data_IF_099634088710
#
_entry.id   IF_099634088710
#
_cell.length_a   1.000
_cell.length_b   1.000
_cell.length_c   1.000
_cell.angle_alpha   90.00
_cell.angle_beta   90.00
_cell.angle_gamma   90.00
#
_symmetry.space_group_name_H-M   'P 1'
#
loop_
_entity.id
_entity.type
_entity.pdbx_description
1 polymer ?
#
# COMPACT_ATOMS: atom_id res chain seq x y z
N UNK A 1 7.47 25.83 4.95
CA UNK A 1 6.84 25.21 2.80
C UNK A 1 6.15 24.66 3.57
N UNK A 2 4.65 25.82 2.57
CA UNK A 2 3.45 24.93 2.07
C UNK A 2 2.91 23.95 1.19
N UNK A 3 2.98 22.20 1.64
CA UNK A 3 2.43 21.63 0.77
C UNK A 3 1.34 20.88 0.60
N UNK A 4 0.17 20.81 -0.65
CA UNK A 4 -1.19 20.41 -0.54
C UNK A 4 -0.95 19.50 -1.32
N UNK A 5 -0.90 18.17 -0.56
CA UNK A 5 -1.60 16.64 -1.13
C UNK A 5 -2.95 17.11 -1.61
N UNK A 6 -2.81 16.25 -2.60
CA UNK A 6 -4.24 16.00 -3.78
C UNK A 6 -4.64 14.69 -4.17
N UNK A 7 -5.25 14.05 -3.58
CA UNK A 7 -6.08 12.26 -3.53
C UNK A 7 -7.05 12.57 -3.31
N UNK A 8 -7.77 11.41 -4.33
CA UNK A 8 -8.75 11.26 -4.51
C UNK A 8 -10.20 10.72 -2.96
N UNK A 9 -9.42 10.15 -2.16
CA UNK A 9 -10.29 9.92 -0.68
C UNK A 9 -9.57 10.32 0.28
N UNK A 10 -9.83 10.57 0.99
CA UNK A 10 -9.59 10.00 2.67
C UNK A 10 -10.04 9.63 4.09
N UNK A 11 -9.00 9.69 4.83
CA UNK A 11 -9.78 9.29 6.45
C UNK A 11 -10.83 10.07 6.94
N UNK A 12 -12.13 9.96 7.34
CA UNK A 12 -12.54 8.16 7.29
C UNK A 12 -13.56 7.59 6.16
N UNK A 13 -13.20 8.54 5.00
CA UNK A 13 -14.66 8.06 4.33
C UNK A 13 -13.83 6.65 3.73
N UNK A 14 -12.81 6.84 3.70
CA UNK A 14 -11.92 5.05 2.78
C UNK A 14 -10.91 5.03 3.65
N UNK A 15 -10.19 3.72 4.39
CA UNK A 15 -9.28 3.11 4.65
C UNK A 15 -8.70 2.18 3.79
N UNK A 16 -7.14 3.07 3.02
CA UNK A 16 -6.33 2.22 2.08
C UNK A 16 -4.76 2.60 2.37
N UNK A 17 -4.29 1.87 1.61
CA UNK A 17 -2.93 2.07 1.43
C UNK A 17 -2.00 3.63 0.97
N UNK A 18 -3.16 4.32 0.11
CA UNK A 18 -2.47 5.41 -0.45
C UNK A 18 -2.97 6.04 0.92
N UNK A 19 -3.93 6.55 1.54
CA UNK A 19 -4.55 7.52 2.33
C UNK A 19 -3.22 7.29 3.68
N UNK A 20 -3.14 6.07 3.78
CA UNK A 20 -1.95 5.68 4.58
C UNK A 20 -0.92 6.03 5.00
N UNK A 21 -0.28 6.12 3.61
CA UNK A 21 0.95 6.64 3.43
C UNK A 21 0.97 8.22 3.05
N UNK A 22 -0.05 8.82 2.61
CA UNK A 22 0.06 10.48 3.09
C UNK A 22 -0.19 10.58 3.84
N UNK A 23 -1.37 10.32 5.17
CA UNK A 23 -1.32 10.32 6.67
C UNK A 23 -0.01 10.52 7.26
N UNK A 24 0.61 8.95 6.71
CA UNK A 24 2.00 9.22 7.29
C UNK A 24 3.01 10.28 7.20
N UNK A 25 2.92 10.47 5.75
CA UNK A 25 3.99 11.38 4.87
C UNK A 25 3.42 12.76 5.47
N UNK A 26 2.53 13.34 5.51
CA UNK A 26 1.72 14.70 6.21
C UNK A 26 2.26 14.48 7.99
N UNK A 27 2.23 13.32 8.43
CA UNK A 27 2.67 13.74 9.82
C UNK A 27 3.56 13.43 10.41
N UNK A 28 4.70 13.03 9.31
CA UNK A 28 6.12 13.24 9.57
C UNK A 28 6.84 14.29 8.96
N UNK A 29 6.66 15.12 8.31
CA UNK A 29 7.15 16.20 7.53
C UNK A 29 6.49 17.41 8.91
N UNK A 30 5.33 17.09 9.15
CA UNK A 30 4.73 18.85 10.04
C UNK A 30 5.82 19.04 11.07
N UNK A 31 6.68 17.99 11.41
CA UNK A 31 7.46 18.25 12.56
C UNK A 31 8.64 18.66 12.08
N UNK A 32 8.95 18.23 10.86
CA UNK A 32 9.87 19.07 9.97
C UNK A 32 10.00 20.42 9.55
N UNK A 33 8.82 21.39 9.75
CA UNK A 33 8.61 22.68 9.55
C UNK A 33 7.69 22.99 8.00
N UNK A 34 6.84 21.79 7.54
CA UNK A 34 6.17 21.36 6.55
C UNK A 34 4.66 22.05 7.00
N UNK A 35 3.84 22.59 6.63
CA UNK A 35 2.49 22.85 6.71
C UNK A 35 1.96 22.67 5.30
N UNK A 36 1.54 20.89 6.00
CA UNK A 36 0.78 20.31 4.67
C UNK A 36 -0.86 20.43 5.12
N UNK A 37 -1.39 20.52 4.12
CA UNK A 37 -3.15 20.34 3.68
C UNK A 37 -3.14 19.18 2.79
N UNK A 38 -4.54 18.83 3.15
CA UNK A 38 -4.82 17.19 2.18
C UNK A 38 -6.22 17.78 1.78
N UNK A 39 -6.10 17.31 0.48
CA UNK A 39 -7.57 18.17 -0.25
C UNK A 39 -8.09 16.90 -1.09
N UNK A 40 -9.05 16.81 -0.52
CA UNK A 40 -9.96 14.70 -1.00
C UNK A 40 -11.13 15.65 -1.67
N UNK A 41 -11.95 14.58 -2.09
CA UNK A 41 -13.71 14.51 -1.81
C UNK A 41 -13.97 13.61 -1.28
N UNK A 42 -15.11 13.75 -0.53
CA UNK A 42 -16.23 13.46 0.88
C UNK A 42 -17.82 13.19 0.08
N UNK A 43 -18.41 12.05 0.16
CA UNK A 43 -19.42 11.35 -0.46
C UNK A 43 -20.71 12.33 1.15
N UNK A 44 -19.94 12.62 1.84
CA UNK A 44 -21.02 14.20 2.76
C UNK A 44 -20.67 15.34 2.44
N UNK A 45 -21.21 15.87 3.55
CA UNK A 45 -20.94 17.52 3.28
C UNK A 45 -19.47 18.04 3.36
N UNK A 46 -18.95 18.95 2.77
CA UNK A 46 -17.94 19.50 2.51
C UNK A 46 -17.40 20.02 3.80
N UNK A 47 -16.47 19.93 4.72
CA UNK A 47 -15.70 20.43 5.40
C UNK A 47 -14.45 20.78 5.55
N UNK A 48 -13.50 21.49 6.42
CA UNK A 48 -12.57 21.44 6.91
C UNK A 48 -12.01 20.99 7.95
N UNK A 49 -10.86 20.61 8.54
CA UNK A 49 -10.37 20.09 9.60
C UNK A 49 -9.07 20.20 9.72
N UNK A 50 -8.79 20.02 11.29
CA UNK A 50 -7.37 19.76 11.65
C UNK A 50 -7.48 18.30 12.00
N UNK A 51 -6.37 17.51 11.27
CA UNK A 51 -6.42 16.11 11.78
C UNK A 51 -5.13 16.13 13.19
N UNK A 52 -5.60 15.34 14.34
CA UNK A 52 -4.43 15.41 15.82
C UNK A 52 -3.17 15.58 15.38
N UNK A 53 -2.41 15.01 14.01
CA UNK A 53 -1.13 14.68 13.68
C UNK A 53 -0.81 16.79 13.11
N UNK A 54 -1.96 17.40 13.76
CA UNK A 54 -1.37 18.96 13.36
C UNK A 54 -2.02 19.33 11.81
N UNK A 55 -2.06 18.68 10.72
CA UNK A 55 -2.22 18.99 9.51
C UNK A 55 -3.83 19.16 8.99
N UNK A 56 -4.18 20.40 8.08
CA UNK A 56 -5.42 20.39 7.78
C UNK A 56 -6.02 19.12 6.55
N UNK A 57 -6.97 18.87 6.70
CA UNK A 57 -7.97 18.23 5.41
C UNK A 57 -8.97 18.89 4.57
N UNK A 58 -9.42 19.27 3.75
CA UNK A 58 -10.15 20.09 2.82
C UNK A 58 -10.63 18.87 2.21
N UNK A 59 -12.15 19.14 2.48
CA UNK A 59 -13.14 17.77 2.12
C UNK A 59 -14.31 18.43 0.91
N UNK A 60 -13.62 18.58 -0.50
CA UNK A 60 -15.11 19.19 -1.62
C UNK A 60 -16.07 17.88 -1.64
N UNK A 61 -17.52 18.46 -1.58
CA UNK A 61 -18.25 17.65 -1.95
C UNK A 61 -18.19 16.91 -2.95
N UNK A 62 -18.46 15.01 -3.22
CA UNK A 62 -18.83 14.51 -4.41
C UNK A 62 -20.12 14.59 -5.38
N UNK A 63 -19.56 15.39 -5.86
CA UNK A 63 -21.44 15.14 -7.00
C UNK A 63 -21.18 13.97 -7.84
N UNK A 64 -20.72 13.35 -8.01
CA UNK A 64 -20.93 12.38 -8.54
C UNK A 64 -20.02 11.46 -8.83
N UNK A 65 -20.06 9.87 -9.06
CA UNK A 65 -18.91 8.93 -8.67
C UNK A 65 -18.92 8.34 -10.20
N UNK A 66 -18.28 7.71 -10.79
CA UNK A 66 -18.19 7.15 -12.06
C UNK A 66 -16.84 6.53 -12.16
N UNK A 67 -16.94 5.24 -12.76
CA UNK A 67 -15.98 4.49 -13.11
C UNK A 67 -14.82 4.60 -11.75
N UNK A 68 -14.94 4.55 -10.53
CA UNK A 68 -14.01 4.70 -9.79
C UNK A 68 -13.47 6.06 -9.15
N UNK A 69 -14.04 7.31 -10.40
CA UNK A 69 -13.34 8.73 -10.44
C UNK A 69 -15.11 9.17 -9.71
N UNK A 70 -14.77 10.15 -8.46
CA UNK A 70 -15.14 11.31 -8.21
C UNK A 70 -15.42 12.55 -8.59
N UNK A 71 -16.36 13.11 -8.76
CA UNK A 71 -15.94 14.59 -9.71
C UNK A 71 -16.56 15.56 -8.55
N UNK A 72 -16.50 16.92 -9.07
CA UNK A 72 -16.78 17.79 -7.81
C UNK A 72 -16.91 18.97 -8.37
N UNK A 73 -17.82 20.29 -8.76
CA UNK A 73 -17.59 20.90 -9.82
C UNK A 73 -17.07 22.27 -8.51
N UNK A 74 -17.40 22.37 -7.35
CA UNK A 74 -17.02 23.16 -6.46
C UNK A 74 -15.44 22.55 -6.22
N UNK A 75 -15.12 22.05 -6.51
CA UNK A 75 -13.77 21.30 -6.11
C UNK A 75 -12.83 22.15 -7.71
N UNK A 76 -13.79 21.91 -9.00
CA UNK A 76 -13.20 22.24 -9.77
C UNK A 76 -13.06 23.49 -10.11
N UNK A 77 -14.02 24.70 -9.04
CA UNK A 77 -14.24 26.34 -8.91
C UNK A 77 -13.00 26.41 -8.66
N UNK A 78 -12.49 25.97 -7.41
CA UNK A 78 -12.22 26.22 -5.96
C UNK A 78 -10.67 26.06 -6.46
N UNK A 79 -9.78 24.56 -7.20
CA UNK A 79 -8.41 24.27 -7.49
C UNK A 79 -7.48 25.51 -7.01
N UNK A 80 -7.81 26.41 -8.27
CA UNK A 80 -6.37 27.14 -8.33
C UNK A 80 -6.36 28.37 -6.91
N UNK A 81 -7.41 28.65 -6.32
CA UNK A 81 -7.03 29.17 -5.29
C UNK A 81 -6.29 28.24 -3.88
N UNK A 82 -6.83 27.16 -3.85
CA UNK A 82 -6.25 25.58 -2.94
C UNK A 82 -5.01 25.57 -3.45
N UNK A 83 -4.72 25.67 -4.41
CA UNK A 83 -2.88 25.63 -5.20
C UNK A 83 -2.29 26.74 -4.79
N UNK A 84 -2.84 27.66 -5.24
CA UNK A 84 -2.09 29.23 -4.65
C UNK A 84 -1.83 29.20 -3.23
N UNK A 85 -1.96 28.47 -2.15
CA UNK A 85 -2.00 28.65 -0.96
C UNK A 85 -0.02 27.96 -0.83
N UNK A 86 -0.29 26.64 -2.10
CA UNK A 86 0.99 25.52 -1.86
C UNK A 86 2.03 26.79 -2.23
N UNK A 87 3.29 26.02 -1.72
CA UNK A 87 4.10 26.03 -2.16
C UNK A 87 5.01 24.72 -3.14
N UNK A 88 4.76 24.04 -2.84
CA UNK A 88 4.44 22.98 -3.85
C UNK A 88 2.99 21.97 -3.92
N UNK A 89 2.74 21.05 -4.84
CA UNK A 89 1.80 20.77 -5.08
C UNK A 89 2.59 19.29 -5.32
N UNK A 90 1.81 18.78 -4.05
CA UNK A 90 1.79 17.36 -4.10
C UNK A 90 0.76 16.42 -4.90
N UNK A 91 0.95 15.73 -5.93
CA UNK A 91 -0.34 15.10 -6.53
C UNK A 91 0.11 13.46 -6.16
N UNK A 92 -1.02 13.05 -6.39
CA UNK A 92 -1.14 11.34 -6.08
C UNK A 92 -1.84 10.68 -7.23
N UNK A 93 -1.36 9.87 -7.48
CA UNK A 93 -1.69 9.49 -9.01
C UNK A 93 -2.40 7.99 -8.51
N UNK A 94 -3.13 7.47 -9.35
CA UNK A 94 -4.31 7.95 -10.22
C UNK A 94 -5.18 8.86 -10.04
N UNK A 95 -5.80 9.72 -10.13
CA UNK A 95 -7.13 10.43 -10.31
C UNK A 95 -7.45 11.75 -11.26
N UNK A 96 -8.14 10.81 -12.65
CA UNK A 96 -8.13 11.70 -13.44
C UNK A 96 -8.77 12.74 -13.40
N UNK A 97 -10.00 12.86 -12.77
CA UNK A 97 -10.64 14.35 -12.31
C UNK A 97 -9.38 15.55 -11.91
N UNK A 98 -8.29 15.11 -10.84
CA UNK A 98 -7.76 15.88 -10.65
C UNK A 98 -6.68 16.37 -11.37
N UNK A 99 -6.53 15.44 -12.67
CA UNK A 99 -5.10 15.93 -13.75
C UNK A 99 -6.29 17.10 -14.23
N UNK A 100 -7.39 16.80 -14.74
CA UNK A 100 -8.17 17.48 -15.23
C UNK A 100 -8.48 18.94 -14.55
N UNK A 101 -8.41 19.05 -13.49
CA UNK A 101 -8.89 20.18 -12.70
C UNK A 101 -7.59 20.95 -12.75
N UNK A 102 -6.06 20.06 -13.09
CA UNK A 102 -4.75 20.55 -12.85
C UNK A 102 -4.64 21.57 -14.19
N UNK A 103 -5.52 20.26 -15.15
CA UNK A 103 -4.58 21.37 -16.37
C UNK A 103 -5.93 22.65 -16.82
N UNK A 104 -6.96 22.37 -16.45
CA UNK A 104 -8.23 23.22 -16.84
C UNK A 104 -8.09 24.46 -15.91
N UNK A 105 -7.40 24.61 -15.20
CA UNK A 105 -7.06 25.42 -14.12
C UNK A 105 -5.55 26.60 -14.08
N UNK A 106 -4.87 25.67 -15.56
CA UNK A 106 -3.59 26.33 -15.55
C UNK A 106 -2.81 26.75 -14.35
N UNK A 107 -2.51 25.35 -13.32
CA UNK A 107 -2.01 25.91 -12.44
C UNK A 107 -0.14 25.38 -12.97
N UNK A 108 0.45 26.62 -12.33
CA UNK A 108 2.08 27.01 -12.57
C UNK A 108 2.69 26.84 -11.19
N UNK A 109 2.75 25.81 -10.44
CA UNK A 109 3.52 25.33 -9.51
C UNK A 109 4.57 24.72 -9.08
N UNK A 110 5.37 24.66 -8.71
CA UNK A 110 6.52 23.14 -8.34
C UNK A 110 5.27 22.26 -8.04
N UNK A 111 5.40 21.28 -8.99
CA UNK A 111 4.51 19.95 -8.67
C UNK A 111 5.21 18.64 -8.85
N UNK A 112 5.29 17.90 -7.92
CA UNK A 112 5.19 16.65 -8.03
C UNK A 112 4.30 15.60 -7.96
N UNK A 113 4.41 14.53 -8.28
CA UNK A 113 3.66 13.32 -8.66
C UNK A 113 4.12 11.95 -7.28
N UNK A 114 3.45 11.36 -6.42
CA UNK A 114 3.48 10.27 -6.03
C UNK A 114 2.79 9.28 -7.18
N UNK A 115 3.08 8.38 -7.67
CA UNK A 115 2.74 7.68 -8.60
C UNK A 115 2.48 6.10 -8.29
N UNK A 116 0.93 5.61 -7.74
CA UNK A 116 1.02 4.63 -6.45
C UNK A 116 0.53 3.52 -7.55
N UNK A 117 0.00 3.29 -8.48
CA UNK A 117 -0.27 2.30 -9.74
C UNK A 117 -0.28 2.87 -10.65
N UNK A 118 -0.44 1.80 -12.30
CA UNK A 118 -0.81 2.33 -13.09
C UNK A 118 -2.33 2.12 -13.77
N UNK A 119 -3.13 2.61 -14.30
CA UNK A 119 -4.54 2.47 -14.49
C UNK A 119 -4.82 1.06 -14.98
N UNK A 120 -5.26 -0.02 -14.42
CA UNK A 120 -5.26 -1.55 -14.94
C UNK A 120 -6.59 -2.09 -15.47
N UNK A 121 -7.60 -1.45 -14.70
CA UNK A 121 -9.13 -1.36 -14.98
C UNK A 121 -9.93 -0.34 -15.91
N UNK A 122 -10.50 -1.11 -17.15
CA UNK A 122 -10.90 0.00 -17.96
C UNK A 122 -10.33 0.41 -18.66
N UNK A 123 -9.78 -0.81 -20.05
CA UNK A 123 -8.79 -0.45 -20.75
C UNK A 123 -9.25 0.78 -22.34
N UNK A 124 -10.54 0.53 -22.18
CA UNK A 124 -11.09 1.56 -23.46
C UNK A 124 -10.78 2.89 -22.27
N UNK A 125 -11.51 2.83 -21.53
CA UNK A 125 -11.75 4.47 -21.00
C UNK A 125 -9.90 4.82 -20.67
N UNK A 126 -9.22 4.11 -20.37
CA UNK A 126 -7.89 4.07 -20.30
C UNK A 126 -7.06 4.90 -21.56
N UNK A 127 -7.47 4.59 -22.64
CA UNK A 127 -6.89 5.05 -24.14
C UNK A 127 -7.60 6.31 -24.41
N UNK A 128 -8.71 6.67 -23.60
CA UNK A 128 -9.15 7.64 -23.23
C UNK A 128 -8.61 9.15 -22.81
N UNK A 129 -8.62 8.41 -21.66
CA UNK A 129 -7.56 9.10 -20.86
C UNK A 129 -6.07 9.32 -21.04
N UNK A 130 -5.48 8.60 -21.66
CA UNK A 130 -3.75 8.88 -21.84
C UNK A 130 -3.81 9.96 -22.69
N UNK A 131 -4.33 10.55 -23.81
CA UNK A 131 -3.19 12.14 -23.99
C UNK A 131 -3.60 13.01 -22.81
N UNK A 132 -5.09 12.70 -22.04
CA UNK A 132 -4.92 13.71 -20.63
C UNK A 132 -3.71 14.02 -19.90
N UNK A 133 -3.78 12.54 -19.77
CA UNK A 133 -2.85 11.58 -18.80
C UNK A 133 -1.04 12.25 -19.03
N UNK A 134 -0.97 11.97 -20.24
CA UNK A 134 0.12 12.35 -20.55
C UNK A 134 0.82 13.68 -20.68
N UNK A 135 0.01 14.60 -20.58
CA UNK A 135 0.05 15.66 -20.68
C UNK A 135 -0.03 16.50 -19.34
N UNK A 136 -1.02 15.90 -18.81
CA UNK A 136 -0.48 16.34 -16.96
C UNK A 136 0.76 15.96 -16.51
N UNK A 137 1.29 14.84 -17.03
CA UNK A 137 2.39 13.98 -16.29
C UNK A 137 3.74 15.04 -16.39
N UNK A 138 3.29 15.41 -18.33
CA UNK A 138 4.49 16.16 -18.57
C UNK A 138 4.76 17.31 -18.02
N UNK A 139 3.65 18.22 -17.23
CA UNK A 139 3.76 19.10 -16.68
C UNK A 139 4.54 18.93 -15.30
N UNK A 140 4.64 17.90 -14.92
CA UNK A 140 4.89 17.63 -13.25
C UNK A 140 6.58 17.69 -13.67
N UNK A 141 7.44 18.31 -12.33
CA UNK A 141 8.53 18.59 -12.11
C UNK A 141 9.56 17.06 -12.10
N UNK A 142 8.65 16.23 -11.31
CA UNK A 142 9.10 15.10 -10.92
C UNK A 142 8.42 14.35 -10.76
N UNK A 143 8.27 12.76 -10.59
CA UNK A 143 7.36 11.46 -10.31
C UNK A 143 7.80 10.63 -9.32
N UNK A 144 7.19 10.81 -8.50
CA UNK A 144 8.17 9.24 -7.66
C UNK A 144 7.38 8.18 -7.77
N UNK A 145 8.09 7.00 -8.02
CA UNK A 145 7.26 5.50 -7.35
C UNK A 145 7.65 4.73 -6.78
N UNK A 146 6.80 4.14 -6.28
CA UNK A 146 7.35 3.71 -4.70
C UNK A 146 8.34 2.78 -4.42
N UNK A 147 8.51 1.41 -6.15
CA UNK A 147 9.56 0.47 -6.15
C UNK A 147 10.35 0.26 -7.40
N UNK A 148 11.24 -0.24 -7.90
CA UNK A 148 12.18 -0.14 -9.11
C UNK A 148 11.07 -0.97 -9.70
N UNK A 149 10.63 -2.20 -9.36
CA UNK A 149 9.90 -2.95 -10.32
C UNK A 149 8.35 -2.16 -11.03
N UNK A 150 7.54 -1.25 -10.17
CA UNK A 150 6.96 -0.55 -10.61
C UNK A 150 7.57 0.75 -11.96
N UNK A 151 8.54 1.06 -11.74
CA UNK A 151 9.69 1.83 -12.50
C UNK A 151 9.92 1.12 -13.85
N UNK A 152 9.77 -0.02 -13.75
CA UNK A 152 10.34 -0.90 -14.84
C UNK A 152 9.27 -1.66 -15.38
N UNK A 153 8.23 -1.78 -15.34
CA UNK A 153 7.07 -3.01 -15.18
C UNK A 153 5.87 -1.59 -15.83
N UNK A 154 5.46 -0.74 -15.69
CA UNK A 154 4.80 0.77 -15.97
C UNK A 154 5.19 1.23 -17.25
N UNK A 155 4.37 0.88 -18.73
CA UNK A 155 4.79 1.60 -19.89
C UNK A 155 4.59 3.19 -19.11
N UNK A 156 4.12 3.51 -18.60
CA UNK A 156 3.79 5.17 -18.30
C UNK A 156 4.98 6.02 -17.56
N UNK A 157 5.33 4.98 -16.66
CA UNK A 157 6.71 5.43 -15.92
C UNK A 157 8.16 5.66 -17.06
N UNK A 158 8.39 4.66 -18.04
CA UNK A 158 9.15 4.15 -19.13
C UNK A 158 9.12 5.43 -19.75
N UNK A 159 7.66 6.23 -20.18
CA UNK A 159 8.01 7.34 -21.30
C UNK A 159 8.19 8.18 -20.08
N UNK A 160 8.28 8.72 -19.03
CA UNK A 160 9.13 9.48 -18.37
C UNK A 160 10.15 9.34 -17.29
N UNK A 161 10.61 8.50 -17.90
CA UNK A 161 12.09 7.84 -17.08
C UNK A 161 12.85 9.17 -16.33
N UNK A 162 13.00 9.84 -17.47
CA UNK A 162 14.32 11.18 -16.68
C UNK A 162 13.62 11.92 -15.74
N UNK A 163 12.42 11.90 -15.09
CA UNK A 163 11.88 12.04 -14.44
C UNK A 163 11.60 11.81 -13.32
N UNK A 164 11.75 10.43 -13.40
CA UNK A 164 10.90 9.71 -12.81
C UNK A 164 12.30 8.94 -11.20
N UNK A 165 11.73 9.05 -10.40
CA UNK A 165 12.84 8.96 -9.36
C UNK A 165 12.14 7.83 -8.38
N UNK A 166 12.96 6.83 -7.16
CA UNK A 166 12.58 5.79 -6.22
C UNK A 166 12.52 6.93 -4.99
N UNK A 167 10.99 7.34 -3.99
CA UNK A 167 11.33 7.32 -2.95
C UNK A 167 10.01 5.77 -2.46
N UNK A 168 10.32 5.03 -1.38
CA UNK A 168 9.88 3.95 -1.04
C UNK A 168 8.52 4.67 -0.13
N UNK A 169 7.62 4.19 0.15
CA UNK A 169 6.70 4.34 0.94
C UNK A 169 7.57 3.53 2.64
N UNK A 170 6.84 4.43 3.28
CA UNK A 170 7.43 4.38 4.44
C UNK A 170 6.16 4.21 5.54
N UNK A 171 6.38 3.02 6.35
CA UNK A 171 5.38 2.94 8.04
C UNK A 171 5.10 3.20 9.37
N UNK A 172 4.79 3.85 9.84
CA UNK A 172 4.89 4.10 11.36
C UNK A 172 5.97 2.97 12.07
N UNK A 173 6.78 3.78 12.78
CA UNK A 173 8.01 2.74 13.82
C UNK A 173 7.01 2.39 15.10
N UNK A 174 6.77 1.56 15.46
CA UNK A 174 7.00 0.71 16.59
C UNK A 174 7.79 -0.14 17.52
N UNK A 175 7.94 -0.05 18.13
CA UNK A 175 8.99 -0.69 19.14
C UNK A 175 8.57 -2.48 18.48
N UNK A 176 9.21 -3.29 18.93
CA UNK A 176 9.09 -4.68 18.74
C UNK A 176 8.37 -5.27 19.67
N UNK A 177 7.61 -6.12 19.77
CA UNK A 177 6.66 -6.61 20.95
C UNK A 177 7.29 -8.02 21.24
N UNK A 178 7.54 -7.82 22.52
CA UNK A 178 8.00 -9.10 23.15
C UNK A 178 7.87 -10.45 22.52
N UNK A 179 8.45 -11.34 22.32
CA UNK A 179 7.87 -13.03 22.02
C UNK A 179 6.74 -13.11 23.25
N UNK A 180 7.06 -13.05 24.81
CA UNK A 180 6.65 -13.53 25.78
C UNK A 180 5.20 -12.47 26.60
N UNK A 181 4.95 -11.35 25.29
CA UNK A 181 3.94 -10.67 25.04
C UNK A 181 2.48 -11.99 25.51
N UNK A 182 2.03 -11.46 26.53
CA UNK A 182 0.25 -11.99 26.61
C UNK A 182 -0.28 -12.08 25.48
N UNK A 183 -0.29 -11.34 24.71
CA UNK A 183 -1.62 -11.44 23.60
C UNK A 183 -0.82 -11.81 22.18
N UNK A 184 0.95 -11.94 22.13
CA UNK A 184 1.09 -13.42 21.41
C UNK A 184 1.04 -14.27 22.01
N UNK A 185 1.61 -14.52 23.21
CA UNK A 185 1.05 -16.20 23.31
C UNK A 185 -0.16 -16.24 23.58
N UNK A 186 -1.59 -15.75 23.61
CA UNK A 186 -2.66 -15.75 23.42
C UNK A 186 -2.79 -16.27 22.31
N UNK A 187 -2.66 -15.42 20.87
CA UNK A 187 -2.44 -16.07 19.28
C UNK A 187 -1.97 -17.37 19.33
N UNK A 188 -0.62 -17.51 19.78
CA UNK A 188 -0.01 -18.93 19.67
C UNK A 188 -0.70 -20.15 20.08
N UNK A 189 -1.31 -19.90 21.33
CA UNK A 189 -2.61 -20.71 22.06
C UNK A 189 -3.59 -21.22 21.44
N UNK A 190 -4.04 -19.74 20.90
CA UNK A 190 -5.69 -20.34 19.51
C UNK A 190 -4.90 -21.14 18.18
N UNK A 191 -4.29 -20.50 17.46
CA UNK A 191 -3.44 -21.45 16.29
C UNK A 191 -2.44 -22.03 16.02
N UNK A 192 -1.48 -22.40 17.16
CA UNK A 192 -0.71 -23.01 17.32
C UNK A 192 0.69 -22.43 17.31
N UNK A 193 2.00 -22.58 17.88
CA UNK A 193 3.47 -22.13 17.72
C UNK A 193 3.44 -21.68 16.60
N UNK A 194 3.14 -22.19 15.61
CA UNK A 194 3.73 -21.99 14.24
C UNK A 194 2.57 -21.77 13.02
N UNK A 195 2.16 -20.89 12.99
CA UNK A 195 1.11 -20.55 12.21
C UNK A 195 1.44 -19.84 10.98
N UNK A 196 0.96 -19.79 9.40
CA UNK A 196 1.26 -18.75 8.75
C UNK A 196 0.01 -17.46 8.52
N UNK A 197 0.20 -16.26 7.92
CA UNK A 197 -0.75 -15.16 8.37
C UNK A 197 -0.69 -14.43 7.02
N UNK A 198 -2.16 -14.58 6.55
CA UNK A 198 -2.39 -13.21 5.76
C UNK A 198 -3.23 -12.60 6.31
N UNK A 199 -2.85 -11.15 6.50
CA UNK A 199 -3.82 -9.72 6.55
C UNK A 199 -3.95 -9.14 5.22
N UNK A 200 -5.31 -8.74 5.32
CA UNK A 200 -5.85 -7.82 3.97
C UNK A 200 -7.39 -7.98 3.62
N UNK A 201 -7.52 -7.22 3.38
CA UNK A 201 -9.26 -7.61 2.34
C UNK A 201 -9.13 -8.60 1.50
N UNK A 202 -10.13 -9.17 1.24
CA UNK A 202 -10.28 -10.60 0.41
C UNK A 202 -11.11 -10.18 -0.82
N UNK A 203 -10.19 -9.73 -1.30
CA UNK A 203 -10.21 -9.48 -2.46
C UNK A 203 -9.46 -10.25 -4.21
N UNK A 204 -10.16 -10.65 -4.98
CA UNK A 204 -9.75 -11.57 -5.99
C UNK A 204 -8.00 -11.41 -6.56
N UNK A 205 -7.55 -9.96 -6.55
CA UNK A 205 -6.30 -9.64 -6.88
C UNK A 205 -5.50 -10.02 -5.59
N UNK A 206 -5.56 -10.56 -3.90
CA UNK A 206 -5.11 -10.92 -3.60
C UNK A 206 -4.45 -12.76 -3.65
N UNK A 207 -4.87 -13.02 -4.88
CA UNK A 207 -4.89 -14.65 -4.81
C UNK A 207 -5.23 -15.57 -4.12
N UNK A 208 -6.23 -15.33 -2.76
CA UNK A 208 -6.46 -16.73 -1.53
C UNK A 208 -6.81 -17.98 -2.00
N UNK A 209 -7.61 -17.41 -3.41
CA UNK A 209 -7.70 -19.22 -3.49
C UNK A 209 -6.51 -19.90 -4.03
N UNK A 210 -5.64 -19.04 -5.16
CA UNK A 210 -3.83 -19.63 -4.85
C UNK A 210 -3.62 -20.69 -3.57
N UNK A 211 -3.52 -20.08 -2.21
CA UNK A 211 -2.91 -19.90 -1.42
C UNK A 211 -3.97 -21.61 -0.65
N UNK A 212 -5.14 -21.35 -0.88
CA UNK A 212 -6.13 -22.39 -0.68
C UNK A 212 -5.85 -23.64 -1.51
N UNK A 213 -5.54 -23.45 -2.23
CA UNK A 213 -5.30 -24.86 -3.35
C UNK A 213 -3.75 -25.05 -2.91
N UNK A 214 -2.67 -24.31 -3.10
CA UNK A 214 -1.42 -24.49 -2.10
C UNK A 214 -1.42 -25.33 -1.19
N UNK A 215 -2.43 -25.15 0.11
CA UNK A 215 -2.60 -25.92 1.64
C UNK A 215 -3.01 -27.41 1.18
N UNK A 216 -3.54 -27.23 -0.26
CA UNK A 216 -4.48 -28.84 -0.48
C UNK A 216 -2.68 -30.08 0.09
N UNK A 217 -3.38 -31.04 1.05
CA UNK A 217 -2.55 -32.32 1.74
C UNK A 217 -1.53 -31.61 2.62
N UNK A 218 -1.37 -30.76 3.31
CA UNK A 218 -0.90 -29.49 3.96
C UNK A 218 -1.48 -29.43 4.99
N UNK A 219 -0.88 -29.92 6.64
CA UNK A 219 -1.24 -29.93 7.25
C UNK A 219 -0.82 -28.53 7.90
N UNK A 220 -0.73 -27.40 7.67
CA UNK A 220 0.10 -26.09 8.03
C UNK A 220 -1.10 -25.30 8.56
N UNK A 221 -0.83 -25.04 10.03
CA UNK A 221 -2.15 -24.15 10.31
C UNK A 221 -1.68 -22.65 9.59
N UNK A 222 -2.85 -22.25 9.25
CA UNK A 222 -2.89 -20.78 8.52
C UNK A 222 -4.27 -19.86 8.65
N UNK A 223 -4.01 -18.79 8.99
CA UNK A 223 -4.90 -17.58 9.75
C UNK A 223 -4.81 -16.78 8.70
N UNK A 224 -6.71 -16.56 7.83
CA UNK A 224 -6.90 -15.52 7.41
C UNK A 224 -7.12 -14.26 7.52
N UNK A 225 -6.83 -13.32 8.16
CA UNK A 225 -7.33 -11.78 8.41
C UNK A 225 -8.18 -11.03 7.48
N UNK A 226 -8.81 -10.71 8.16
CA UNK A 226 -9.75 -9.77 6.65
C UNK A 226 -11.35 -10.11 6.70
N UNK A 227 -11.81 -9.28 5.65
CA UNK A 227 -13.29 -9.33 4.84
C UNK A 227 -13.02 -8.87 3.57
N UNK A 228 -14.16 -9.22 2.79
CA UNK A 228 -13.66 -8.67 1.68
C UNK A 228 -15.46 -9.43 0.73
N UNK A 229 -15.38 -9.21 -0.42
CA UNK A 229 -16.25 -10.13 -1.80
C UNK A 229 -16.23 -11.32 -1.82
N UNK A 230 -14.91 -11.97 -1.29
CA UNK A 230 -14.70 -13.49 -1.81
C UNK A 230 -14.53 -14.19 -0.83
N UNK A 231 -15.15 -13.82 0.20
CA UNK A 231 -14.98 -14.30 1.85
C UNK A 231 -15.60 -15.65 1.48
N UNK A 232 -16.85 -15.88 1.18
CA UNK A 232 -17.82 -17.08 1.33
C UNK A 232 -17.04 -18.21 0.12
N UNK A 233 -16.61 -17.51 -0.99
CA UNK A 233 -16.28 -18.48 -1.81
C UNK A 233 -15.09 -19.02 -1.65
N UNK A 234 -14.03 -18.37 -0.83
CA UNK A 234 -12.99 -18.79 0.01
C UNK A 234 -13.03 -19.72 0.97
N UNK A 235 -14.33 -19.72 1.87
CA UNK A 235 -14.47 -20.48 3.07
C UNK A 235 -15.16 -21.73 2.08
N UNK A 236 -15.22 -21.71 1.24
CA UNK A 236 -16.19 -22.86 -0.20
C UNK A 236 -15.30 -23.99 -0.64
N UNK A 237 -14.36 -22.81 -0.72
CA UNK A 237 -13.34 -23.72 -1.38
C UNK A 237 -12.27 -24.63 -0.30
N UNK A 238 -12.25 -23.46 0.63
CA UNK A 238 -11.48 -24.46 1.46
C UNK A 238 -12.17 -25.82 1.88
N UNK A 239 -13.26 -25.76 2.33
CA UNK A 239 -14.77 -26.98 2.51
C UNK A 239 -14.23 -28.23 1.58
N UNK A 240 -14.35 -27.42 0.24
CA UNK A 240 -14.31 -28.71 -0.68
C UNK A 240 -13.21 -29.59 -0.84
N UNK A 241 -12.12 -28.79 -0.17
CA UNK A 241 -10.66 -29.34 -0.11
C UNK A 241 -10.34 -30.11 1.48
N UNK A 242 -11.53 -30.18 2.32
CA UNK A 242 -11.10 -30.70 3.38
C UNK A 242 -10.11 -29.97 4.27
N UNK A 243 -9.75 -28.54 4.33
CA UNK A 243 -8.79 -27.88 5.17
C UNK A 243 -9.63 -27.40 6.76
N UNK A 244 -9.26 -28.47 7.61
CA UNK A 244 -9.35 -27.77 9.05
C UNK A 244 -8.53 -27.06 9.65
N UNK A 245 -6.99 -26.64 9.17
CA UNK A 245 -6.34 -26.02 9.44
C UNK A 245 -5.91 -24.48 9.23
N UNK A 246 -6.84 -24.35 8.61
CA UNK A 246 -7.60 -22.91 7.75
C UNK A 246 -8.12 -22.15 8.32
N UNK A 247 -8.15 -20.85 9.00
CA UNK A 247 -8.50 -20.38 10.26
C UNK A 247 -9.05 -18.61 9.97
N UNK A 248 -10.73 -18.64 9.19
CA UNK A 248 -10.83 -17.22 9.04
C UNK A 248 -10.97 -16.48 9.98
N UNK A 249 -10.62 -14.82 10.34
CA UNK A 249 -10.71 -14.43 11.38
C UNK A 249 -11.41 -12.89 10.75
N UNK A 250 -12.26 -12.39 11.62
CA UNK A 250 -12.70 -10.70 10.85
C UNK A 250 -11.54 -10.19 11.08
N UNK A 251 -11.96 -9.07 10.24
CA UNK A 251 -10.85 -7.92 10.72
C UNK A 251 -10.67 -7.76 12.08
N UNK A 252 -9.47 -7.07 12.55
CA UNK A 252 -8.79 -6.72 13.70
C UNK A 252 -8.46 -5.90 14.08
N UNK A 253 -8.31 -4.91 15.40
CA UNK A 253 -7.57 -3.52 15.35
C UNK A 253 -5.99 -3.85 15.13
N UNK A 254 -5.75 -2.47 15.31
CA UNK A 254 -4.44 -2.56 15.24
C UNK A 254 -3.51 -2.71 15.58
N UNK A 255 -3.81 -2.91 17.10
CA UNK A 255 -2.96 -3.17 18.31
C UNK A 255 -3.07 -5.02 17.86
N UNK A 256 -3.90 -5.74 17.54
CA UNK A 256 -4.10 -6.76 17.65
C UNK A 256 -3.18 -7.76 16.21
N UNK A 257 -3.59 -6.17 15.34
CA UNK A 257 -3.01 -6.89 13.90
C UNK A 257 -1.31 -7.39 14.60
N UNK A 258 -0.40 -6.50 14.96
CA UNK A 258 0.99 -6.28 15.15
C UNK A 258 1.31 -7.50 16.03
N UNK A 259 0.57 -7.88 17.42
CA UNK A 259 0.45 -9.10 17.82
C UNK A 259 0.38 -10.09 17.49
N UNK A 260 -0.61 -10.56 16.37
CA UNK A 260 -0.80 -11.34 15.88
C UNK A 260 0.33 -11.56 14.74
N UNK A 261 0.69 -10.46 14.14
CA UNK A 261 1.97 -10.76 13.27
C UNK A 261 3.26 -11.01 13.95
N UNK A 262 3.73 -10.67 15.60
CA UNK A 262 4.50 -11.01 16.10
C UNK A 262 4.37 -12.41 16.54
N UNK A 263 3.04 -12.58 16.59
CA UNK A 263 2.99 -14.28 17.17
C UNK A 263 3.28 -15.14 15.85
N UNK A 264 3.01 -15.04 14.48
CA UNK A 264 2.85 -15.92 13.82
C UNK A 264 4.66 -16.23 12.77
N UNK A 265 4.39 -17.67 12.47
CA UNK A 265 5.84 -18.25 11.73
C UNK A 265 6.37 -17.69 10.59
N UNK A 266 5.52 -17.20 9.47
CA UNK A 266 5.35 -16.68 7.95
C UNK A 266 4.13 -15.76 8.12
N UNK A 267 5.21 -14.70 6.99
CA UNK A 267 4.14 -14.02 6.14
C UNK A 267 3.40 -14.44 4.77
N UNK A 268 2.40 -14.74 4.40
CA UNK A 268 1.97 -15.60 3.19
C UNK A 268 0.88 -14.31 2.58
N UNK A 269 1.63 -13.91 1.12
CA UNK A 269 0.96 -12.76 0.40
C UNK A 269 1.10 -13.12 -0.76
N UNK A 270 -0.14 -14.26 -1.29
CA UNK A 270 -0.34 -14.81 -2.53
C UNK A 270 -0.77 -13.81 -3.66
N UNK A 271 -0.69 -12.23 -3.67
CA UNK A 271 -1.12 -11.51 -4.56
C UNK A 271 -0.71 -11.48 -5.88
N UNK A 272 -1.53 -11.80 -6.79
CA UNK A 272 -1.43 -12.33 -7.85
C UNK A 272 -1.36 -11.33 -9.35
N UNK A 273 -2.00 -10.09 -9.09
CA UNK A 273 -2.12 -9.12 -9.71
C UNK A 273 -1.22 -7.58 -9.40
N UNK A 274 -0.99 -7.07 -10.57
CA UNK A 274 -0.49 -5.54 -10.34
C UNK A 274 -1.35 -4.56 -9.52
N UNK A 275 -2.33 -4.42 -9.75
CA UNK A 275 -3.37 -3.86 -8.78
C UNK A 275 -3.03 -4.07 -7.06
N UNK A 276 -1.88 -4.96 -6.76
CA UNK A 276 -1.04 -4.71 -5.70
C UNK A 276 -0.20 -3.69 -6.03
N UNK A 277 0.14 -2.58 -5.67
CA UNK A 277 1.12 -1.75 -6.63
C UNK A 277 2.49 -1.98 -5.47
N UNK A 278 2.66 -1.80 -3.55
CA UNK A 278 3.54 -2.11 -2.84
C UNK A 278 3.33 -3.20 -2.13
N UNK A 279 2.29 -3.32 -1.86
CA UNK A 279 1.99 -4.44 0.07
C UNK A 279 2.54 -3.78 0.94
N UNK A 280 2.23 -2.76 1.24
CA UNK A 280 2.71 -2.36 2.70
C UNK A 280 2.68 -3.10 4.00
N UNK A 281 1.73 -4.25 3.68
CA UNK A 281 1.46 -5.08 5.09
C UNK A 281 2.45 -5.60 4.85
N UNK A 282 3.45 -6.19 3.89
CA UNK A 282 4.49 -6.94 3.73
C UNK A 282 5.81 -5.93 4.55
N UNK A 283 5.37 -4.66 4.53
CA UNK A 283 6.83 -3.59 5.10
C UNK A 283 6.65 -4.05 7.01
N UNK A 284 4.72 -4.07 6.93
CA UNK A 284 4.32 -4.29 8.58
C UNK A 284 4.93 -5.53 9.04
N UNK A 285 4.77 -6.90 8.27
CA UNK A 285 5.78 -8.48 8.42
C UNK A 285 6.92 -7.83 8.66
N UNK A 286 7.96 -7.28 7.76
CA UNK A 286 9.06 -6.91 8.42
C UNK A 286 9.62 -6.33 9.19
N UNK A 287 8.48 -5.03 9.68
CA UNK A 287 8.77 -4.72 10.96
C UNK A 287 8.61 -5.76 12.39
N UNK A 288 8.34 -6.41 12.17
CA UNK A 288 7.73 -7.39 13.09
C UNK A 288 8.81 -8.84 12.92
N UNK A 289 9.71 -8.53 12.01
CA UNK A 289 11.24 -9.63 11.90
C UNK A 289 10.25 -10.60 11.13
N UNK A 290 8.77 -10.60 10.57
CA UNK A 290 8.64 -12.01 10.19
C UNK A 290 8.48 -12.08 8.58
N UNK A 291 9.20 -13.58 8.65
CA UNK A 291 9.58 -13.77 7.45
C UNK A 291 8.13 -14.21 6.08
N UNK A 292 8.33 -13.99 5.13
CA UNK A 292 7.23 -13.87 3.51
C UNK A 292 7.66 -14.62 2.94
N UNK A 293 6.62 -14.74 2.20
CA UNK A 293 6.08 -15.58 0.95
C UNK A 293 5.19 -15.10 0.09
N UNK A 294 6.01 -14.11 -0.87
CA UNK A 294 4.85 -13.55 -1.74
C UNK A 294 4.93 -13.98 -3.22
N UNK A 295 4.53 -13.32 -4.30
CA UNK A 295 4.56 -13.40 -5.38
C UNK A 295 4.94 -12.33 -6.76
N UNK A 296 6.12 -12.59 -7.41
CA UNK A 296 6.40 -11.28 -8.28
C UNK A 296 5.48 -11.37 -9.35
N UNK A 297 5.36 -9.99 -9.09
CA UNK A 297 4.02 -9.43 -9.99
C UNK A 297 3.99 -8.03 -10.04
N UNK A 298 5.81 -7.95 -10.76
CA UNK A 298 6.05 -6.90 -11.17
C UNK A 298 6.05 -5.26 -10.29
N UNK A 299 5.48 -5.44 -9.00
CA UNK A 299 5.30 -4.10 -8.32
C UNK A 299 6.28 -3.89 -7.36
N UNK A 300 5.50 -3.43 -6.60
CA UNK A 300 6.50 -3.16 -5.09
C UNK A 300 7.00 -4.33 -3.88
N UNK A 301 5.53 -5.61 -4.50
CA UNK A 301 5.90 -6.74 -3.39
C UNK A 301 7.03 -7.70 -3.38
N UNK A 302 8.02 -7.67 -4.97
CA UNK A 302 9.31 -8.04 -4.57
C UNK A 302 10.63 -7.60 -4.50
N UNK A 303 10.15 -6.21 -4.25
CA UNK A 303 11.62 -5.09 -3.78
C UNK A 303 11.39 -4.89 -2.42
N UNK A 304 9.91 -5.69 -1.54
CA UNK A 304 10.15 -5.50 0.26
C UNK A 304 10.38 -6.81 0.57
N UNK A 305 9.91 -7.83 -0.07
CA UNK A 305 10.34 -9.42 0.19
C UNK A 305 11.01 -9.82 -1.10
N UNK A 306 12.44 -9.94 -0.37
CA UNK A 306 13.44 -10.62 -1.31
C UNK A 306 13.95 -11.65 -1.30
N UNK A 307 13.96 -12.00 -2.50
CA UNK A 307 13.67 -13.64 -3.13
C UNK A 307 15.17 -14.26 -2.23
N UNK A 308 15.13 -15.41 -0.98
CA UNK A 308 16.29 -16.04 -0.37
C UNK A 308 16.76 -15.20 0.84
N UNK A 309 16.49 -13.93 0.54
CA UNK A 309 16.86 -13.08 1.81
C UNK A 309 15.77 -12.53 2.94
N UNK A 310 14.84 -12.34 2.46
CA UNK A 310 13.37 -11.91 3.64
C UNK A 310 12.58 -12.79 3.50
N UNK A 311 12.54 -13.87 2.58
CA UNK A 311 11.69 -14.67 2.51
C UNK A 311 11.80 -15.94 1.12
N UNK A 312 10.98 -15.93 0.38
CA UNK A 312 10.61 -16.55 -1.06
C UNK A 312 9.59 -15.30 -2.07
N UNK A 313 9.97 -15.39 -2.96
CA UNK A 313 9.05 -14.91 -4.22
C UNK A 313 9.04 -16.11 -4.83
N UNK A 314 7.54 -16.05 -5.14
CA UNK A 314 7.27 -17.10 -6.42
C UNK A 314 6.27 -16.75 -7.56
N UNK A 315 6.23 -17.50 -8.63
CA UNK A 315 5.43 -17.16 -9.82
C UNK A 315 3.57 -16.82 -9.23
N UNK A 316 3.18 -15.56 -9.64
CA UNK A 316 1.71 -15.46 -9.41
C UNK A 316 1.30 -16.93 -10.02
N UNK A 317 -0.41 -16.74 -9.10
CA UNK A 317 -0.90 -17.81 -9.55
C UNK A 317 -0.61 -19.24 -9.90
N UNK A 318 0.85 -19.67 -9.14
CA UNK A 318 0.90 -20.96 -9.40
C UNK A 318 0.87 -21.46 -7.64
N UNK A 319 0.10 -21.99 -7.33
CA UNK A 319 -0.44 -22.84 -6.08
C UNK A 319 0.87 -23.88 -6.10
N UNK A 320 1.28 -24.50 -6.79
CA UNK A 320 2.46 -25.88 -6.98
C UNK A 320 3.94 -25.02 -6.26
N UNK A 321 3.78 -24.13 -6.74
CA UNK A 321 5.06 -23.27 -6.35
C UNK A 321 5.21 -22.81 -5.25
N UNK A 322 4.03 -22.40 -4.98
CA UNK A 322 3.68 -21.27 -3.31
C UNK A 322 3.23 -23.00 -2.54
N UNK A 323 2.79 -23.95 -2.84
CA UNK A 323 2.99 -24.93 -1.87
C UNK A 323 3.87 -25.29 -1.11
N UNK A 324 5.39 -25.54 -2.40
CA UNK A 324 6.50 -25.94 -2.20
C UNK A 324 7.35 -24.54 -1.46
N UNK A 325 6.99 -23.17 -1.41
CA UNK A 325 7.49 -22.57 -0.62
C UNK A 325 6.97 -22.49 0.75
N UNK A 326 5.72 -23.13 1.07
CA UNK A 326 5.23 -23.63 2.29
C UNK A 326 6.29 -24.34 3.01
N UNK A 327 6.11 -25.36 2.17
CA UNK A 327 7.11 -26.61 2.60
C UNK A 327 8.79 -26.26 3.20
N UNK A 328 9.46 -25.29 2.28
CA UNK A 328 10.53 -24.50 2.52
C UNK A 328 10.26 -24.02 3.83
N UNK A 329 9.41 -23.47 4.01
CA UNK A 329 9.57 -22.59 5.90
C UNK A 329 9.19 -23.57 6.65
N UNK A 330 8.27 -24.54 6.27
CA UNK A 330 7.71 -25.51 7.32
C UNK A 330 8.83 -26.40 7.92
N UNK A 331 10.11 -26.65 7.06
CA UNK A 331 10.89 -27.55 7.05
C UNK A 331 12.27 -27.42 7.35
N UNK A 332 12.69 -25.90 7.14
CA UNK A 332 13.89 -25.56 7.31
C UNK A 332 13.46 -23.98 8.23
N UNK A 333 13.02 -24.46 9.77
CA UNK A 333 12.98 -23.06 10.89
C UNK A 333 13.88 -22.63 10.91
N UNK A 334 15.50 -22.52 10.81
CA UNK A 334 16.53 -22.20 11.04
C UNK A 334 16.70 -21.02 10.32
N UNK A 335 16.41 -21.25 8.63
CA UNK A 335 16.25 -20.46 7.62
C UNK A 335 15.21 -19.49 7.73
N UNK A 336 14.26 -19.69 8.18
CA UNK A 336 12.79 -18.89 8.17
C UNK A 336 13.40 -17.81 9.49
N UNK A 337 14.10 -18.02 10.72
CA UNK A 337 14.75 -17.44 11.20
C UNK A 337 15.34 -16.26 10.99
N UNK A 338 16.65 -16.50 10.38
CA UNK A 338 17.54 -15.86 9.54
C UNK A 338 16.72 -14.89 8.51
N UNK A 339 15.95 -15.17 7.77
CA UNK A 339 15.10 -14.25 6.71
C UNK A 339 14.06 -13.42 7.63
N UNK A 340 13.51 -13.63 8.72
CA UNK A 340 12.89 -12.96 9.86
C UNK A 340 13.58 -11.51 10.07
N UNK A 341 15.29 -11.82 10.54
CA UNK A 341 16.45 -11.30 11.01
C UNK A 341 16.49 -9.88 10.22
N UNK A 342 16.75 -10.68 9.04
CA UNK A 342 16.98 -9.34 7.40
C UNK A 342 16.05 -8.86 6.99
N UNK A 343 14.79 -9.47 7.57
CA UNK A 343 13.07 -8.98 6.93
C UNK A 343 13.34 -7.69 8.16
N UNK A 344 13.60 -7.41 9.37
CA UNK A 344 14.05 -6.49 10.37
C UNK A 344 14.46 -5.68 10.27
N UNK A 345 15.94 -6.01 9.22
CA UNK A 345 17.01 -5.03 9.11
C UNK A 345 16.57 -4.02 8.01
N UNK A 346 16.37 -4.77 6.89
CA UNK A 346 15.39 -4.02 5.56
C UNK A 346 14.46 -3.17 5.63
N UNK A 347 13.26 -3.43 6.79
CA UNK A 347 12.28 -2.37 7.28
C UNK A 347 13.02 -0.84 7.92
N UNK A 348 14.05 -1.57 9.02
CA UNK A 348 14.76 -0.49 9.41
C UNK A 348 15.84 0.09 8.18
N UNK A 349 16.13 -0.11 7.44
CA UNK A 349 17.06 0.73 5.78
C UNK A 349 15.80 1.48 5.55
N UNK A 350 15.05 0.87 4.98
CA UNK A 350 13.91 1.63 3.72
C UNK A 350 12.72 1.74 3.89
N UNK A 351 11.73 1.39 5.30
CA UNK A 351 10.48 1.41 5.14
C UNK A 351 10.50 2.17 6.27
N UNK A 352 10.69 2.74 7.21
CA UNK A 352 10.68 3.56 7.95
C UNK A 352 9.85 5.00 7.68
N UNK A 353 8.74 6.06 8.24
CA UNK A 353 8.15 6.60 8.11
C UNK A 353 8.99 7.72 8.15
N UNK A 354 10.38 8.09 8.74
CA UNK A 354 10.99 9.15 9.34
C UNK A 354 11.58 9.05 8.03
N UNK A 355 12.33 7.87 7.34
CA UNK A 355 13.11 7.88 5.63
C UNK A 355 12.28 8.61 4.98
N UNK A 356 11.02 8.11 4.85
CA UNK A 356 10.33 8.68 3.47
C UNK A 356 10.05 10.12 3.64
N UNK A 357 9.72 10.15 4.82
CA UNK A 357 9.50 11.94 5.41
C UNK A 357 10.77 12.75 4.79
N UNK A 358 11.91 12.20 5.15
CA UNK A 358 13.46 13.13 4.76
C UNK A 358 13.52 13.56 3.39
N UNK A 359 13.34 12.12 2.60
CA UNK A 359 13.45 12.04 1.30
C UNK A 359 12.58 13.11 0.27
N UNK A 360 11.17 13.10 0.82
CA UNK A 360 10.25 14.02 0.42
C UNK A 360 10.15 15.38 0.83
N UNK A 361 11.34 15.52 2.02
CA UNK A 361 11.71 16.87 2.04
C UNK A 361 12.85 17.40 1.47
N UNK A 362 13.66 16.59 0.87
CA UNK A 362 14.76 16.52 0.27
C UNK A 362 14.28 17.20 -1.40
N UNK A 363 13.05 16.10 -1.62
CA UNK A 363 12.35 16.52 -3.09
C UNK A 363 11.71 17.92 -2.96
N UNK A 364 10.85 18.02 -2.05
CA UNK A 364 10.12 19.61 -2.30
C UNK A 364 11.43 20.48 -2.40
N UNK A 365 12.20 20.57 -1.52
CA UNK A 365 13.53 21.57 -1.46
C UNK A 365 13.64 21.53 -2.32
N UNK A 366 14.11 20.50 -3.26
CA UNK A 366 14.38 20.37 -5.12
C UNK A 366 13.83 21.25 -5.92
N UNK A 367 12.49 21.23 -5.65
CA UNK A 367 11.59 22.06 -6.74
C UNK A 367 11.10 23.60 -6.00
N UNK A 368 11.88 23.76 -5.34
CA UNK A 368 12.10 25.61 -4.81
C UNK A 368 13.47 26.25 -5.22
N UNK A 369 13.94 25.35 -5.20
CA UNK A 369 15.65 26.15 -5.93
C UNK A 369 15.65 26.37 -6.80
#
# INVERSE_FOLDING_TARGET
MRVLHVLKTFFPDTYGGIEQVVHTLASHTQPLGVENRVLVLTPGEPRRGIEPAGYEVIRYKRDLYVASTGFSLSLLANFKKEAEWADVMHMHFPWPYADLCYLLRGINKPSLISYHSDVVNQVQLNKLYAPLRDRYLSKMSRIYAASPGIMQSSPVLQKFKDKTRLITYGIEHFAQIPAEDVAVKAWQAKFGPRFFLFLGALRYYKGLHVLIEALKGRDYPTVIVGRGDQEQALKQQAKELGLTNLHFVPEVSNEEKRTLMRAAYGFVFPSHMPSEAFGIVLAEASQQGLPMISCEIGTGTSYVNLDGETGLVVAPSDAVAFGQALDVFWNQPEQVEVWGRKALLRYEENFKAETMARRYMAAYSELLK
#
